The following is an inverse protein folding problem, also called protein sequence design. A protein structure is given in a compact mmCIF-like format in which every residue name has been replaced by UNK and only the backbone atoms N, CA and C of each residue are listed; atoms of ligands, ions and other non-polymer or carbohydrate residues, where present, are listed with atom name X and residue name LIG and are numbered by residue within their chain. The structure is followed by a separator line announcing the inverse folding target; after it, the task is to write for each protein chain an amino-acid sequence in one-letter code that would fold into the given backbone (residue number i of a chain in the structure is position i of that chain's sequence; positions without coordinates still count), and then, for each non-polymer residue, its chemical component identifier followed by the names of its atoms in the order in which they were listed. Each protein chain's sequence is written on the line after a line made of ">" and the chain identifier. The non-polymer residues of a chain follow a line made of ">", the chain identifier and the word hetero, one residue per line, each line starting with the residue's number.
data_IF_174879072619
#
_entry.id   IF_174879072619
#
_cell.length_a   1.000
_cell.length_b   1.000
_cell.length_c   1.000
_cell.angle_alpha   90.00
_cell.angle_beta   90.00
_cell.angle_gamma   90.00
#
_symmetry.space_group_name_H-M   'P 1'
#
loop_
_entity.id
_entity.type
_entity.pdbx_description
1 polymer ?
#
# COMPACT_ATOMS: atom_id res chain seq x y z
N UNK A 1 -14.76 21.25 2.70
CA UNK A 1 -13.85 19.91 3.03
C UNK A 1 -12.14 20.41 2.50
N UNK A 2 -11.42 20.19 2.73
CA UNK A 2 -9.85 21.01 1.73
C UNK A 2 -9.42 19.84 1.26
N UNK A 3 -9.58 19.87 0.23
CA UNK A 3 -8.93 18.49 -0.68
C UNK A 3 -7.45 18.31 -1.09
N UNK A 4 -6.10 19.20 -0.35
CA UNK A 4 -5.26 19.48 -0.21
C UNK A 4 -4.80 18.53 1.32
N UNK A 5 -3.82 18.12 1.15
CA UNK A 5 -3.07 18.04 2.45
C UNK A 5 -2.84 19.46 3.13
N UNK A 6 -3.19 19.38 4.36
CA UNK A 6 -2.65 20.41 5.41
C UNK A 6 -0.82 20.14 5.55
N UNK A 7 -0.14 21.57 5.61
CA UNK A 7 0.89 21.26 5.80
C UNK A 7 1.73 20.78 6.68
N UNK A 8 0.99 20.40 8.03
CA UNK A 8 1.43 19.62 9.53
C UNK A 8 0.97 18.24 9.09
N UNK A 9 0.23 17.39 8.68
CA UNK A 9 -0.44 16.58 8.50
C UNK A 9 -0.86 15.92 6.91
N UNK A 10 -1.04 14.43 7.08
CA UNK A 10 -1.49 13.90 5.57
C UNK A 10 -3.28 14.16 5.42
N UNK A 11 -3.80 14.26 4.36
CA UNK A 11 -5.42 14.13 5.37
C UNK A 11 -6.13 13.17 5.02
N UNK A 12 -7.26 12.80 5.03
CA UNK A 12 -8.38 12.10 5.17
C UNK A 12 -7.84 10.77 4.08
N UNK A 13 -8.12 11.21 2.92
CA UNK A 13 -8.09 10.47 1.76
C UNK A 13 -6.95 9.94 1.89
N UNK A 14 -5.84 11.16 1.77
CA UNK A 14 -4.06 9.94 2.03
C UNK A 14 -3.76 8.91 3.13
N UNK A 15 -4.53 8.88 4.29
CA UNK A 15 -4.51 8.12 4.82
C UNK A 15 -5.10 7.00 4.87
N UNK A 16 -6.56 6.78 4.59
CA UNK A 16 -7.68 6.10 4.16
C UNK A 16 -6.57 5.47 2.57
N UNK A 17 -5.82 5.59 1.58
CA UNK A 17 -5.80 5.39 0.97
C UNK A 17 -4.13 4.29 1.02
N UNK A 18 -3.55 4.91 2.17
CA UNK A 18 -2.50 4.19 2.99
C UNK A 18 -2.69 3.24 3.63
N UNK A 19 -3.69 3.36 4.50
CA UNK A 19 -4.26 1.98 5.25
C UNK A 19 -4.93 1.09 4.46
N UNK A 20 -5.80 1.61 3.74
CA UNK A 20 -6.21 0.12 2.64
C UNK A 20 -5.31 -0.67 1.71
N UNK A 21 -4.26 0.32 1.25
CA UNK A 21 -2.94 0.01 0.69
C UNK A 21 -2.19 -1.34 1.57
N UNK A 22 -1.87 -0.84 2.51
CA UNK A 22 -1.28 -1.50 3.79
C UNK A 22 -2.08 -2.90 3.98
N UNK A 23 -2.67 -2.94 4.41
CA UNK A 23 -3.85 -3.71 4.60
C UNK A 23 -3.99 -5.00 3.51
N UNK A 24 -4.30 -4.43 2.28
CA UNK A 24 -4.19 -5.28 0.96
C UNK A 24 -2.78 -5.75 0.56
N UNK A 25 -1.72 -5.63 0.99
CA UNK A 25 -0.52 -5.89 0.64
C UNK A 25 0.14 -7.07 2.05
N UNK A 26 -0.34 -6.62 3.20
CA UNK A 26 -0.09 -7.70 3.85
C UNK A 26 -1.23 -8.85 4.10
N UNK A 27 -2.80 -8.75 3.65
CA UNK A 27 -3.40 -9.59 3.17
C UNK A 27 -3.06 -10.72 2.21
N UNK A 28 -2.61 -9.89 0.99
CA UNK A 28 -2.04 -10.38 -0.61
C UNK A 28 -0.68 -11.02 -0.15
N UNK A 29 -0.18 -10.69 1.17
CA UNK A 29 1.53 -11.48 1.02
C UNK A 29 1.50 -13.04 2.07
N UNK A 30 -0.21 -12.83 2.85
CA UNK A 30 -0.59 -14.20 3.55
C UNK A 30 -0.80 -14.76 2.93
N UNK A 31 -2.01 -14.65 2.01
CA UNK A 31 -2.80 -14.86 0.78
C UNK A 31 -1.70 -16.13 0.37
N UNK A 32 -0.48 -15.00 -0.51
CA UNK A 32 0.52 -15.70 -1.32
C UNK A 32 1.00 -16.50 -0.70
N UNK A 33 1.63 -16.72 0.10
CA UNK A 33 2.20 -17.84 1.03
C UNK A 33 1.62 -18.96 1.13
N UNK A 34 0.66 -18.97 1.44
CA UNK A 34 -0.59 -19.49 1.53
C UNK A 34 -0.85 -20.98 0.18
N UNK A 35 -1.27 -19.67 -0.54
CA UNK A 35 -1.81 -20.53 -1.94
C UNK A 35 -0.63 -21.70 -2.60
N UNK A 36 0.64 -20.83 -1.90
CA UNK A 36 1.79 -21.99 -3.30
C UNK A 36 1.77 -23.46 -2.74
N UNK A 37 1.40 -23.52 -1.31
CA UNK A 37 1.26 -24.44 -0.46
C UNK A 37 -0.28 -25.60 -0.75
N UNK A 38 -0.97 -24.96 -1.29
CA UNK A 38 -2.25 -25.85 -1.63
C UNK A 38 -1.93 -26.24 -2.72
N UNK A 39 -2.77 -27.64 -2.92
CA UNK A 39 -2.65 -28.81 -4.05
C UNK A 39 -3.02 -27.74 -5.38
N UNK A 40 -2.54 -28.22 -6.11
CA UNK A 40 -2.84 -27.81 -7.53
C UNK A 40 -4.17 -28.26 -8.06
N UNK A 41 -5.59 -28.08 -7.53
CA UNK A 41 -6.95 -28.44 -7.78
C UNK A 41 -7.79 -27.85 -8.01
N UNK A 42 -8.45 -28.04 -8.59
CA UNK A 42 -10.04 -26.90 -9.22
C UNK A 42 -10.36 -26.48 -7.99
N UNK A 43 -10.75 -27.08 -7.02
CA UNK A 43 -11.04 -26.39 -5.45
C UNK A 43 -10.40 -25.52 -4.95
N UNK A 44 -9.50 -25.34 -5.10
CA UNK A 44 -8.33 -23.76 -4.71
C UNK A 44 -8.22 -23.11 -5.56
N UNK A 45 -8.64 -23.13 -6.84
CA UNK A 45 -8.25 -21.93 -8.02
C UNK A 45 -8.51 -21.15 -7.55
N UNK A 46 -10.05 -20.58 -7.07
CA UNK A 46 -10.71 -19.04 -6.30
C UNK A 46 -9.61 -18.50 -5.51
N UNK A 47 -8.51 -19.13 -4.60
CA UNK A 47 -7.50 -18.41 -3.78
C UNK A 47 -6.63 -17.79 -4.81
N UNK A 48 -6.28 -18.41 -5.74
CA UNK A 48 -5.54 -17.69 -6.72
C UNK A 48 -6.22 -16.46 -7.47
N UNK A 49 -7.39 -16.60 -7.97
CA UNK A 49 -8.21 -15.66 -8.64
C UNK A 49 -8.26 -14.52 -7.79
N UNK A 50 -8.50 -14.29 -6.33
CA UNK A 50 -8.85 -13.95 -5.32
C UNK A 50 -7.58 -12.87 -5.32
N UNK A 51 -6.51 -14.07 -5.06
CA UNK A 51 -4.56 -13.19 -5.12
C UNK A 51 -4.68 -11.92 -6.54
N UNK A 52 -4.77 -12.85 -7.56
CA UNK A 52 -4.56 -11.70 -8.75
C UNK A 52 -5.57 -10.75 -8.96
N UNK A 53 -6.65 -11.35 -8.54
CA UNK A 53 -7.48 -10.09 -8.34
C UNK A 53 -7.60 -8.74 -7.22
N UNK A 54 -7.58 -8.85 -6.05
CA UNK A 54 -6.78 -7.84 -4.85
C UNK A 54 -5.43 -7.35 -5.50
N UNK A 55 -4.54 -8.17 -5.99
CA UNK A 55 -3.20 -7.19 -7.04
C UNK A 55 -3.47 -6.35 -7.64
N UNK A 56 -4.33 -6.80 -8.63
CA UNK A 56 -4.75 -5.59 -9.63
C UNK A 56 -5.28 -4.68 -8.70
N UNK A 57 -5.76 -4.92 -8.18
CA UNK A 57 -6.93 -3.73 -7.18
C UNK A 57 -5.23 -2.66 -6.56
N UNK A 58 -4.39 -3.39 -5.68
CA UNK A 58 -3.51 -2.58 -5.10
C UNK A 58 -2.52 -2.02 -6.11
N UNK A 59 -2.73 -2.46 -7.83
CA UNK A 59 -1.68 -1.60 -8.38
C UNK A 59 -2.44 -0.75 -9.31
N UNK A 60 -3.95 -0.63 -9.26
CA UNK A 60 -5.10 0.56 -8.96
C UNK A 60 -4.86 1.65 -8.19
N UNK A 61 -5.17 1.28 -6.97
CA UNK A 61 -4.91 2.03 -5.84
C UNK A 61 -3.75 2.68 -6.16
N UNK A 62 -2.49 2.38 -6.01
CA UNK A 62 -1.09 2.68 -5.64
C UNK A 62 -1.00 3.62 -7.33
N UNK A 63 -1.81 3.42 -8.37
CA UNK A 63 -1.87 4.96 -8.86
C UNK A 63 -2.45 6.09 -8.83
N UNK A 64 -3.78 5.75 -8.47
CA UNK A 64 -4.56 6.53 -7.73
C UNK A 64 -3.87 7.30 -6.45
N UNK A 65 -3.27 6.95 -5.56
CA UNK A 65 -2.60 7.30 -4.83
C UNK A 65 -1.29 8.36 -5.05
N UNK A 66 -0.38 7.77 -5.51
CA UNK A 66 0.63 8.94 -6.41
C UNK A 66 -0.11 10.10 -7.34
N UNK A 67 -1.29 9.87 -8.36
CA UNK A 67 -1.39 10.82 -8.91
C UNK A 67 -2.68 12.07 -7.54
N UNK A 68 -3.26 11.38 -6.46
CA UNK A 68 -3.78 12.03 -5.44
C UNK A 68 -2.43 13.11 -4.37
N UNK A 69 -1.51 12.20 -4.36
CA UNK A 69 -0.07 12.64 -3.75
C UNK A 69 0.08 14.52 -4.48
N UNK A 70 0.20 13.63 -6.07
CA UNK A 70 0.63 14.70 -6.82
C UNK A 70 -0.59 16.01 -6.89
N UNK A 71 -1.52 15.96 -6.51
CA UNK A 71 -2.60 17.05 -6.98
C UNK A 71 -2.68 17.44 -5.29
N UNK A 72 -2.44 16.70 -4.20
CA UNK A 72 -2.73 17.30 -2.90
C UNK A 72 -1.65 17.34 -2.16
N UNK A 73 -0.47 17.39 -2.71
CA UNK A 73 0.86 17.85 -2.09
C UNK A 73 1.13 16.71 -1.05
N UNK A 74 2.15 17.22 -0.47
CA UNK A 74 2.87 16.27 0.88
C UNK A 74 3.02 17.49 1.89
N UNK A 75 2.97 17.42 3.22
CA UNK A 75 3.26 17.91 4.57
C UNK A 75 4.79 18.22 4.51
N UNK A 76 5.24 19.39 4.84
CA UNK A 76 6.32 19.61 5.36
C UNK A 76 7.12 18.70 6.55
N UNK A 77 8.31 18.51 5.96
CA UNK A 77 9.24 17.63 7.37
C UNK A 77 8.77 17.43 8.44
N UNK A 78 8.79 17.05 9.56
CA UNK A 78 9.06 17.16 10.95
C UNK A 78 9.75 18.48 11.53
N UNK A 79 9.39 19.41 12.01
CA UNK A 79 11.02 20.46 12.57
C UNK A 79 11.56 19.73 13.34
N UNK A 80 13.05 20.12 12.67
CA UNK A 80 13.83 19.72 13.79
C UNK A 80 14.69 18.23 13.33
N UNK A 81 13.93 17.78 12.43
CA UNK A 81 14.44 16.67 11.78
C UNK A 81 16.02 16.62 10.29
N UNK A 82 16.49 15.84 10.87
CA UNK A 82 18.37 16.28 10.57
C UNK A 82 18.00 15.98 8.61
N UNK A 83 18.47 16.75 7.73
CA UNK A 83 18.36 16.53 6.31
C UNK A 83 18.93 15.39 5.80
N UNK A 84 19.74 14.48 6.46
CA UNK A 84 19.88 12.87 6.40
C UNK A 84 18.81 12.03 6.21
N UNK A 85 17.88 12.05 7.35
CA UNK A 85 17.01 11.53 7.86
C UNK A 85 15.66 11.76 6.62
N UNK A 86 15.78 13.72 6.53
CA UNK A 86 14.87 13.48 5.65
C UNK A 86 15.14 13.45 3.91
N UNK A 87 16.70 12.94 3.63
CA UNK A 87 16.90 12.16 2.13
C UNK A 87 16.28 10.85 2.58
N UNK A 88 16.78 9.79 3.43
CA UNK A 88 16.72 8.80 3.94
C UNK A 88 15.05 8.60 3.67
N UNK A 89 13.97 9.39 4.33
CA UNK A 89 12.70 8.81 4.18
C UNK A 89 12.02 8.92 3.05
N UNK A 90 12.90 10.31 2.37
CA UNK A 90 11.87 10.62 0.88
C UNK A 90 12.43 9.43 -0.21
N UNK A 91 14.21 8.77 -0.36
CA UNK A 91 14.10 7.31 -0.92
C UNK A 91 13.34 6.52 -0.31
N UNK A 92 13.59 6.14 0.67
CA UNK A 92 12.33 4.86 0.91
C UNK A 92 10.97 5.04 0.68
N UNK A 93 10.39 6.24 0.92
CA UNK A 93 9.43 6.24 0.15
C UNK A 93 9.57 5.83 -1.51
N UNK A 94 10.03 6.68 -1.68
CA UNK A 94 10.07 6.21 -3.02
C UNK A 94 10.45 4.83 -4.01
N UNK A 95 11.01 4.13 -3.26
CA UNK A 95 11.21 2.51 -3.39
C UNK A 95 9.93 2.22 -2.92
N UNK A 96 9.45 2.56 -1.48
CA UNK A 96 7.91 1.81 -1.33
C UNK A 96 6.87 1.98 -2.49
N UNK A 97 7.13 3.21 -3.31
CA UNK A 97 6.39 3.24 -4.41
C UNK A 97 6.38 2.19 -5.26
N UNK A 98 7.84 2.08 -5.88
CA UNK A 98 8.89 1.65 -6.83
C UNK A 98 8.37 0.11 -7.08
N UNK A 99 8.44 -0.55 -5.72
CA UNK A 99 8.16 -2.07 -5.16
C UNK A 99 6.45 -2.23 -5.10
N UNK A 100 5.82 -1.29 -4.69
CA UNK A 100 4.34 -1.73 -4.76
C UNK A 100 3.70 -1.95 -5.74
N UNK A 101 4.22 -1.07 -6.87
CA UNK A 101 3.52 -1.02 -8.83
C UNK A 101 4.54 -2.13 -9.14
N UNK A 102 5.94 -2.28 -8.88
CA UNK A 102 6.26 -3.81 -9.72
C UNK A 102 5.95 -4.92 -9.26
N UNK A 103 5.55 -5.15 -7.67
CA UNK A 103 5.15 -6.50 -7.70
C UNK A 103 3.65 -6.83 -8.43
N UNK A 104 2.63 -5.97 -8.15
CA UNK A 104 1.30 -6.54 -8.61
C UNK A 104 1.70 -6.16 -10.32
N UNK A 105 2.20 -5.26 -10.92
CA UNK A 105 3.31 -5.56 -12.28
C UNK A 105 3.62 -6.74 -12.94
N UNK A 106 4.11 -7.32 -12.32
CA UNK A 106 5.74 -8.74 -12.24
C UNK A 106 4.24 -9.76 -12.15
N UNK A 107 3.19 -9.91 -11.43
CA UNK A 107 2.08 -10.84 -10.68
C UNK A 107 1.61 -10.72 -12.26
N UNK A 108 1.08 -9.94 -12.32
CA UNK A 108 0.17 -9.51 -13.99
C UNK A 108 0.89 -10.32 -14.97
N UNK A 109 2.51 -10.13 -15.18
CA UNK A 109 3.37 -10.12 -16.33
C UNK A 109 3.24 -11.47 -15.86
N UNK A 110 3.96 -12.28 -15.19
CA UNK A 110 3.97 -13.58 -14.73
C UNK A 110 2.50 -14.73 -15.56
N UNK A 111 1.35 -13.98 -14.94
CA UNK A 111 -0.19 -14.08 -15.24
C UNK A 111 0.18 -14.48 -16.45
N UNK A 112 0.17 -13.42 -17.54
CA UNK A 112 -0.04 -13.40 -19.23
C UNK A 112 1.26 -14.73 -19.51
N UNK A 113 2.07 -14.48 -18.84
CA UNK A 113 3.24 -15.59 -19.90
C UNK A 113 3.16 -16.95 -19.35
N UNK A 114 2.29 -17.08 -18.36
CA UNK A 114 1.75 -18.63 -17.78
C UNK A 114 1.17 -19.29 -18.75
N UNK A 115 0.03 -18.65 -19.63
CA UNK A 115 -0.78 -18.70 -20.66
C UNK A 115 -2.32 -19.93 -20.10
N UNK A 116 -1.78 -19.90 -18.69
CA UNK A 116 -3.16 -20.47 -17.57
C UNK A 116 -4.59 -20.11 -18.44
N UNK A 117 -5.29 -19.93 -17.36
CA UNK A 117 -6.50 -19.63 -17.34
C UNK A 117 -6.40 -18.08 -17.37
N UNK A 118 -7.78 -17.47 -18.27
CA UNK A 118 -7.59 -16.35 -18.57
C UNK A 118 -8.17 -15.63 -17.00
N UNK A 119 -6.52 -13.93 -17.10
CA UNK A 119 -7.37 -13.12 -15.95
C UNK A 119 -8.68 -12.48 -15.59
N UNK A 120 -9.65 -12.98 -14.82
CA UNK A 120 -10.84 -11.96 -14.72
C UNK A 120 -10.79 -11.39 -13.71
N UNK A 121 -11.20 -10.13 -13.42
CA UNK A 121 -10.53 -9.10 -11.98
C UNK A 121 -11.87 -9.61 -11.30
N UNK A 122 -11.56 -10.15 -10.47
CA UNK A 122 -13.42 -10.81 -9.68
C UNK A 122 -13.80 -11.80 -10.31
N UNK A 123 -13.83 -12.19 -10.98
CA UNK A 123 -14.94 -12.80 -12.15
C UNK A 123 -15.62 -12.40 -13.17
N UNK A 124 -15.66 -11.27 -13.24
CA UNK A 124 -16.63 -10.12 -13.86
C UNK A 124 -15.99 -9.84 -14.99
N UNK A 125 -15.32 -9.15 -15.56
CA UNK A 125 -14.13 -8.79 -16.90
C UNK A 125 -12.84 -9.40 -17.06
N UNK A 126 -12.28 -9.97 -18.15
CA UNK A 126 -11.06 -10.06 -18.83
C UNK A 126 -10.17 -9.28 -18.66
N UNK A 127 -8.76 -9.32 -17.87
CA UNK A 127 -8.08 -8.74 -18.21
C UNK A 127 -6.88 -8.88 -19.34
N UNK A 128 -6.80 -8.00 -19.95
CA UNK A 128 -5.80 -8.18 -21.36
C UNK A 128 -4.48 -8.97 -20.79
N UNK A 129 -4.48 -9.62 -21.82
CA UNK A 129 -3.05 -10.14 -21.08
C UNK A 129 -1.39 -8.76 -21.81
N UNK A 130 -0.64 -9.28 -21.00
CA UNK A 130 0.72 -7.97 -21.36
C UNK A 130 1.55 -8.70 -22.52
N UNK A 131 1.54 -10.06 -22.14
CA UNK A 131 2.60 -10.93 -23.35
C UNK A 131 1.72 -12.12 -23.87
N UNK A 132 2.66 -12.42 -25.14
CA UNK A 132 1.94 -13.82 -25.21
C UNK A 132 2.79 -15.18 -24.49
N UNK A 133 1.92 -16.23 -23.59
CA UNK A 133 2.45 -17.40 -23.47
C UNK A 133 3.50 -17.73 -23.72
N UNK A 134 5.40 -18.02 -22.66
CA UNK A 134 5.70 -18.24 -22.81
C UNK A 134 6.96 -19.04 -21.59
N UNK A 135 6.83 -20.15 -21.79
CA UNK A 135 7.31 -21.69 -21.05
C UNK A 135 9.02 -21.06 -20.33
N UNK A 136 9.77 -20.44 -21.47
CA UNK A 136 10.76 -19.99 -20.75
C UNK A 136 10.91 -18.69 -19.84
N UNK A 137 9.90 -17.63 -19.93
CA UNK A 137 10.13 -16.75 -19.80
C UNK A 137 9.03 -16.52 -18.28
N UNK A 138 8.20 -17.17 -18.01
CA UNK A 138 6.98 -17.29 -17.08
C UNK A 138 8.04 -18.31 -15.51
N UNK A 139 8.58 -18.72 -15.24
CA UNK A 139 9.51 -19.09 -14.13
C UNK A 139 10.13 -18.26 -13.83
N UNK A 140 10.58 -17.29 -14.85
CA UNK A 140 11.38 -16.24 -14.56
C UNK A 140 10.58 -14.72 -14.09
N UNK A 141 9.67 -14.61 -14.29
CA UNK A 141 9.05 -13.93 -13.73
C UNK A 141 7.98 -14.11 -12.59
N UNK A 142 7.49 -15.51 -12.73
CA UNK A 142 7.31 -15.86 -10.88
C UNK A 142 8.48 -15.74 -9.95
N UNK A 143 9.02 -16.07 -9.96
CA UNK A 143 10.96 -15.64 -9.35
C UNK A 143 10.92 -14.28 -9.20
N UNK A 144 10.98 -13.34 -10.29
CA UNK A 144 11.02 -11.90 -9.90
C UNK A 144 9.82 -11.33 -9.19
N UNK A 145 8.94 -11.70 -9.31
CA UNK A 145 7.68 -11.30 -7.98
C UNK A 145 7.01 -11.81 -6.83
N UNK A 146 8.17 -13.30 -6.58
CA UNK A 146 8.76 -13.44 -5.44
C UNK A 146 9.54 -12.73 -4.66
N UNK A 147 10.60 -12.52 -5.27
CA UNK A 147 11.94 -11.71 -4.85
C UNK A 147 11.92 -10.41 -4.51
N UNK A 148 10.88 -9.68 -5.74
CA UNK A 148 10.16 -8.33 -5.84
C UNK A 148 9.21 -8.13 -4.28
N UNK A 149 8.31 -9.31 -3.70
CA UNK A 149 7.72 -9.32 -2.84
C UNK A 149 8.34 -9.36 -1.87
N UNK A 150 9.29 -10.23 -1.42
CA UNK A 150 10.11 -10.00 0.16
C UNK A 150 11.04 -9.02 0.13
N UNK A 151 11.37 -8.43 -0.79
CA UNK A 151 12.22 -6.97 -0.90
C UNK A 151 11.08 -6.20 -0.53
N UNK A 152 10.03 -6.01 -0.90
CA UNK A 152 9.10 -4.77 -0.47
C UNK A 152 8.59 -4.80 0.88
N UNK A 153 8.50 -6.57 1.53
CA UNK A 153 7.97 -6.90 3.20
C UNK A 153 9.17 -6.38 3.86
N UNK A 154 10.66 -6.60 3.70
CA UNK A 154 12.00 -6.28 3.87
C UNK A 154 11.89 -4.29 3.88
N UNK A 155 11.80 -4.14 3.25
CA UNK A 155 11.44 -2.32 3.25
C UNK A 155 10.06 -1.61 4.17
N UNK A 156 8.89 -2.69 4.10
CA UNK A 156 7.68 -1.98 4.55
C UNK A 156 8.33 -2.24 6.23
N UNK A 157 8.57 -3.52 6.58
CA UNK A 157 8.97 -3.57 8.18
C UNK A 157 10.08 -2.38 8.36
N UNK A 158 11.36 -2.24 7.83
CA UNK A 158 12.20 -1.22 7.91
C UNK A 158 11.50 0.64 8.21
N UNK A 159 10.24 0.74 7.12
CA UNK A 159 9.39 1.74 7.03
C UNK A 159 8.80 1.93 8.67
N UNK A 160 7.88 0.77 8.96
CA UNK A 160 7.32 0.61 10.17
C UNK A 160 8.01 0.72 11.35
N UNK A 161 9.50 0.53 11.38
CA UNK A 161 10.21 -0.15 12.52
C UNK A 161 10.96 1.90 12.69
N UNK A 162 10.73 2.47 11.16
CA UNK A 162 11.19 3.85 12.08
C UNK A 162 10.03 4.71 12.35
N UNK A 163 9.42 4.65 11.67
CA UNK A 163 7.90 5.28 12.05
C UNK A 163 7.49 5.32 13.70
N UNK A 164 7.68 4.30 14.13
CA UNK A 164 7.33 3.53 15.35
C UNK A 164 8.85 4.31 16.62
N UNK A 165 9.79 3.79 16.02
CA UNK A 165 11.23 4.40 16.28
C UNK A 165 11.35 5.85 16.89
N UNK A 166 10.82 6.99 15.63
CA UNK A 166 10.38 8.63 15.46
C UNK A 166 9.15 8.94 16.79
N UNK A 167 8.41 7.56 17.21
CA UNK A 167 6.81 7.78 17.97
C UNK A 167 7.86 7.49 19.47
N UNK A 168 8.15 6.27 19.34
CA UNK A 168 8.66 6.11 20.76
C UNK A 168 9.90 6.47 21.13
N UNK A 169 10.54 7.22 20.64
CA UNK A 169 12.32 7.14 21.73
C UNK A 169 12.26 9.46 20.90
N UNK A 170 11.75 9.34 20.00
CA UNK A 170 12.26 10.97 19.32
C UNK A 170 10.88 11.84 20.07
N UNK A 171 9.83 11.12 20.66
CA UNK A 171 8.41 11.69 20.81
C UNK A 171 7.68 12.38 19.52
N UNK A 172 8.30 12.48 18.19
CA UNK A 172 7.70 13.38 17.30
C UNK A 172 6.48 12.75 16.17
N UNK A 173 5.65 13.97 15.17
CA UNK A 173 4.48 13.43 15.19
C UNK A 173 4.61 12.52 13.64
N UNK A 174 5.98 11.78 13.28
CA UNK A 174 5.86 11.05 12.17
C UNK A 174 4.57 10.24 11.79
N UNK A 175 4.74 9.29 12.93
CA UNK A 175 3.31 8.53 13.20
C UNK A 175 2.16 9.18 12.68
N UNK A 176 2.15 9.85 14.40
CA UNK A 176 0.92 10.05 14.26
C UNK A 176 -0.23 10.88 13.11
N UNK A 177 0.73 11.46 12.01
CA UNK A 177 0.79 12.76 10.58
C UNK A 177 -0.23 11.84 10.00
N UNK A 178 -0.12 10.60 10.32
CA UNK A 178 -0.82 9.06 9.35
C UNK A 178 -2.24 8.46 9.93
N UNK A 179 -2.04 9.03 11.07
CA UNK A 179 -3.51 8.20 12.05
C UNK A 179 -4.71 9.44 11.75
N UNK A 180 -5.86 8.41 11.65
CA UNK A 180 -7.05 9.46 11.52
C UNK A 180 -7.06 10.41 13.05
N UNK A 181 -7.53 11.41 13.07
CA UNK A 181 -7.86 12.34 14.40
C UNK A 181 -9.15 11.90 15.35
N UNK A 182 -8.72 11.43 16.46
CA UNK A 182 -10.09 11.21 17.34
C UNK A 182 -10.58 12.72 17.04
N UNK A 183 -11.99 13.19 16.58
CA UNK A 183 -12.80 14.11 16.95
C UNK A 183 -12.62 14.52 18.62
N UNK A 184 -11.99 15.58 19.21
CA UNK A 184 -12.59 15.62 20.90
C UNK A 184 -13.65 16.20 20.48
N UNK A 185 -14.56 15.47 21.48
CA UNK A 185 -15.73 15.38 21.89
C UNK A 185 -16.14 17.03 22.24
N UNK A 186 -16.40 17.79 21.36
CA UNK A 186 -17.29 19.07 22.02
C UNK A 186 -17.45 19.13 23.48
N UNK A 187 -16.89 19.91 23.73
CA UNK A 187 -17.31 19.99 25.56
C UNK A 187 -18.09 21.32 24.97
N UNK A 188 -19.68 21.09 24.85
CA UNK A 188 -20.43 22.29 24.66
C UNK A 188 -20.26 23.11 26.33
N UNK A 189 -19.73 24.79 26.00
CA UNK A 189 -20.40 25.34 27.58
C UNK A 189 -21.20 25.10 28.04
N UNK A 190 -20.55 25.05 29.48
CA UNK A 190 -21.96 25.12 30.39
C UNK A 190 -22.31 25.94 30.33
N UNK A 191 -23.46 26.14 30.35
CA UNK A 191 -24.43 27.40 30.73
C UNK A 191 -24.24 27.97 31.89
N UNK A 192 -23.60 28.92 31.47
CA UNK A 192 -23.99 30.06 33.08
C UNK A 192 -24.81 30.28 33.74
N UNK A 193 -24.90 30.03 34.74
CA UNK A 193 -26.18 30.14 35.97
C UNK A 193 -26.49 32.24 35.73
N UNK A 194 -27.50 32.23 35.33
CA UNK A 194 -28.16 33.59 35.32
C UNK A 194 -28.49 33.92 36.34
N UNK A 195 -27.57 34.66 37.24
CA UNK A 195 -27.77 35.21 38.67
C UNK A 195 -28.96 36.30 38.80
N UNK A 196 -30.47 36.07 39.41
CA UNK A 196 -31.60 36.76 39.69
C UNK A 196 -31.15 37.25 40.29
#
# INVERSE_FOLDING_TARGET
>A
MMLRNPADRWGPVSQLLHWVIVLLILGLGVVGLVMVELPRSPRWFWVYDLHKSFGLTVLALIVVRLLWRLFAGAPKPVAGTPHWQERVATITHGLLYALTFAVPLSGWLFDSLSGLRPLRWFGQFKVPKLADPSQALAPVMRDTHEWLFWLLIALVAVHAAAAFYHHMFQHDTTLTRMLPRRRAASTAPSPVPEIH
#
